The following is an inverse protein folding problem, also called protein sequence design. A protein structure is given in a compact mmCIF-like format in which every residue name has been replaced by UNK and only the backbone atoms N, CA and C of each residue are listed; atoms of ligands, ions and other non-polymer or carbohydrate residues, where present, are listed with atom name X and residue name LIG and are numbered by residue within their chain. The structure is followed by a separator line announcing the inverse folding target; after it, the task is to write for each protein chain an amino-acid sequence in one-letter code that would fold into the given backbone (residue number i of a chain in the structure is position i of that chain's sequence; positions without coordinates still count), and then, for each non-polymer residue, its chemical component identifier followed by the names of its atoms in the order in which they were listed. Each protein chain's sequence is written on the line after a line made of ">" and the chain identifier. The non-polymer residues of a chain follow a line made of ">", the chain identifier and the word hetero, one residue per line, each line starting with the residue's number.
data_IF_868845517125
#
_entry.id   IF_868845517125
#
_cell.length_a   1.000
_cell.length_b   1.000
_cell.length_c   1.000
_cell.angle_alpha   90.00
_cell.angle_beta   90.00
_cell.angle_gamma   90.00
#
_symmetry.space_group_name_H-M   'P 1'
#
loop_
_entity.id
_entity.type
_entity.pdbx_description
1 polymer ?
#
# COMPACT_ATOMS: atom_id res chain seq x y z
N UNK A 1 -9.83 0.46 -8.14
CA UNK A 1 -10.65 0.90 -9.36
C UNK A 1 -10.90 0.41 -10.07
N UNK A 2 -12.13 -0.74 -10.34
CA UNK A 2 -12.68 -1.80 -11.24
C UNK A 2 -13.08 -1.35 -12.62
N UNK A 3 -12.74 -2.06 -13.58
CA UNK A 3 -13.44 -1.85 -14.97
C UNK A 3 -14.56 -2.18 -14.93
N UNK A 4 -15.06 -3.39 -14.31
CA UNK A 4 -16.47 -3.96 -14.35
C UNK A 4 -17.53 -3.39 -13.44
N UNK A 5 -18.83 -3.68 -13.95
CA UNK A 5 -20.03 -3.58 -13.16
C UNK A 5 -20.12 -5.03 -12.21
N UNK A 6 -20.40 -4.64 -11.31
CA UNK A 6 -21.17 -5.76 -10.20
C UNK A 6 -21.46 -5.89 -8.80
N UNK A 7 -22.52 -6.29 -8.65
CA UNK A 7 -23.43 -5.90 -7.53
C UNK A 7 -22.08 -6.37 -5.97
N UNK A 8 -22.49 -6.03 -4.96
CA UNK A 8 -22.06 -6.02 -3.47
C UNK A 8 -21.75 -7.52 -3.69
N UNK A 9 -20.51 -7.95 -3.02
CA UNK A 9 -20.40 -9.45 -2.92
C UNK A 9 -20.36 -9.42 -0.98
N UNK A 10 -21.76 -10.32 -0.80
CA UNK A 10 -21.67 -10.67 0.67
C UNK A 10 -20.63 -12.00 0.80
N UNK A 11 -20.08 -11.68 1.88
CA UNK A 11 -19.14 -12.68 2.11
C UNK A 11 -18.85 -12.83 3.84
N UNK A 12 -18.26 -14.11 3.86
CA UNK A 12 -17.91 -14.38 5.40
C UNK A 12 -17.36 -13.01 6.15
N UNK A 13 -16.36 -12.86 5.64
CA UNK A 13 -15.67 -11.65 6.55
C UNK A 13 -16.06 -10.03 5.79
N UNK A 14 -17.40 -10.03 5.42
CA UNK A 14 -17.83 -8.24 5.11
C UNK A 14 -18.54 -8.41 3.73
N UNK A 15 -19.28 -7.55 3.57
CA UNK A 15 -19.68 -6.64 2.43
C UNK A 15 -18.57 -6.30 0.90
N UNK A 16 -18.48 -6.39 -0.11
CA UNK A 16 -17.31 -5.64 -0.91
C UNK A 16 -18.15 -5.19 -1.79
N UNK A 17 -17.93 -3.70 -2.08
CA UNK A 17 -18.69 -3.11 -3.49
C UNK A 17 -19.70 -2.20 -3.29
N UNK A 18 -20.89 -1.93 -3.82
CA UNK A 18 -20.64 -2.27 -5.12
C UNK A 18 -19.66 -2.20 -5.96
N UNK A 19 -19.18 -3.00 -7.03
CA UNK A 19 -17.92 -2.58 -7.72
C UNK A 19 -18.58 -1.54 -9.23
N UNK A 20 -18.29 -0.37 -9.48
CA UNK A 20 -18.65 0.53 -10.74
C UNK A 20 -17.86 1.04 -11.15
N UNK A 21 -17.39 0.71 -12.66
CA UNK A 21 -16.28 0.73 -13.38
C UNK A 21 -15.83 2.46 -13.21
N UNK A 22 -14.77 2.67 -12.77
CA UNK A 22 -13.66 3.96 -12.80
C UNK A 22 -13.91 4.17 -11.50
N UNK A 23 -14.85 3.60 -10.31
CA UNK A 23 -15.10 4.21 -9.15
C UNK A 23 -13.88 3.84 -8.13
N UNK A 24 -13.64 4.55 -7.26
CA UNK A 24 -13.07 3.66 -5.81
C UNK A 24 -13.48 3.09 -5.18
N UNK A 25 -12.92 2.10 -4.63
CA UNK A 25 -13.67 0.74 -4.15
C UNK A 25 -12.80 0.37 -3.11
N UNK A 26 -12.88 0.49 -1.46
CA UNK A 26 -12.33 -0.12 -0.67
C UNK A 26 -12.61 -1.65 -0.50
N UNK A 27 -11.41 -2.62 -0.91
CA UNK A 27 -11.34 -4.15 -0.59
C UNK A 27 -10.21 -4.41 -0.16
N UNK A 28 -10.36 -5.58 0.59
CA UNK A 28 -9.18 -6.05 1.41
C UNK A 28 -7.59 -6.62 0.42
N UNK A 29 -6.58 -6.26 1.09
CA UNK A 29 -5.43 -6.21 0.15
C UNK A 29 -5.45 -7.95 -1.16
N UNK A 30 -5.62 -8.79 -0.36
CA UNK A 30 -6.13 -10.11 -1.25
C UNK A 30 -6.60 -10.16 -2.10
N UNK A 31 -8.06 -9.52 -2.15
CA UNK A 31 -8.84 -9.53 -2.95
C UNK A 31 -8.54 -8.28 -4.22
N UNK A 32 -7.81 -7.34 -3.63
CA UNK A 32 -7.10 -6.19 -4.90
C UNK A 32 -6.00 -6.77 -5.75
N UNK A 33 -5.42 -7.44 -5.10
CA UNK A 33 -4.35 -8.25 -5.61
C UNK A 33 -4.96 -8.83 -6.71
N UNK A 34 -6.14 -9.84 -6.67
CA UNK A 34 -6.45 -10.95 -7.53
C UNK A 34 -7.06 -10.16 -8.42
N UNK A 35 -8.02 -9.02 -8.06
CA UNK A 35 -8.33 -8.23 -9.10
C UNK A 35 -7.94 -7.68 -10.49
N UNK A 36 -6.45 -7.08 -10.04
CA UNK A 36 -5.03 -6.58 -10.26
C UNK A 36 -4.59 -7.73 -11.42
N UNK A 37 -4.16 -8.53 -10.97
CA UNK A 37 -3.83 -9.56 -11.47
C UNK A 37 -4.40 -10.44 -12.55
N UNK A 38 -5.96 -10.20 -12.69
CA UNK A 38 -6.78 -10.41 -13.77
C UNK A 38 -7.32 -9.31 -15.04
N UNK A 39 -6.26 -8.44 -14.78
CA UNK A 39 -6.60 -7.04 -15.36
C UNK A 39 -7.75 -6.25 -15.07
N UNK A 40 -8.57 -6.60 -14.34
CA UNK A 40 -10.23 -6.06 -13.53
C UNK A 40 -10.30 -4.85 -12.67
N UNK A 41 -8.88 -4.36 -11.89
CA UNK A 41 -8.81 -3.55 -11.46
C UNK A 41 -7.41 -2.43 -11.29
N UNK A 42 -7.49 -1.75 -11.25
CA UNK A 42 -5.89 -0.90 -11.29
C UNK A 42 -6.20 -0.89 -9.40
N UNK A 43 -4.86 -0.98 -9.06
CA UNK A 43 -4.87 -0.55 -7.21
C UNK A 43 -4.72 0.55 -7.11
N UNK A 44 -4.70 1.77 -6.47
CA UNK A 44 -4.32 3.20 -5.52
C UNK A 44 -3.39 2.47 -4.51
N UNK A 45 -1.92 2.76 -4.56
CA UNK A 45 -1.45 2.66 -3.53
C UNK A 45 -1.66 3.37 -2.10
N UNK A 46 -1.47 3.15 -1.02
CA UNK A 46 -2.08 3.24 0.01
C UNK A 46 -1.20 5.20 0.10
N UNK A 47 -1.79 5.82 0.87
CA UNK A 47 -1.27 7.56 1.05
C UNK A 47 -0.19 7.86 1.90
N UNK A 48 0.29 6.67 2.77
CA UNK A 48 1.62 6.52 3.20
C UNK A 48 2.85 6.07 2.20
N UNK A 49 2.26 5.36 1.40
CA UNK A 49 3.34 4.82 0.49
C UNK A 49 3.57 5.72 -0.39
N UNK A 50 3.05 7.32 -0.75
CA UNK A 50 3.63 8.07 -1.53
C UNK A 50 4.90 8.44 -1.21
N UNK A 51 5.96 9.12 -2.00
CA UNK A 51 7.19 9.17 -1.62
C UNK A 51 7.27 10.34 -1.00
N UNK A 52 6.45 11.43 -1.12
CA UNK A 52 6.79 12.14 0.29
C UNK A 52 6.25 12.03 1.63
N UNK A 53 5.33 11.40 1.85
CA UNK A 53 4.65 10.17 2.78
C UNK A 53 6.01 9.35 3.90
N UNK A 54 6.16 8.72 2.88
CA UNK A 54 7.48 8.01 3.41
C UNK A 54 8.53 8.81 3.32
N UNK A 55 9.10 9.73 3.12
CA UNK A 55 10.65 10.56 2.76
C UNK A 55 10.51 11.57 4.30
N UNK A 56 8.81 12.27 4.79
CA UNK A 56 8.67 12.54 6.05
C UNK A 56 8.65 11.86 6.92
N UNK A 57 8.02 10.31 7.00
CA UNK A 57 8.17 9.40 7.74
C UNK A 57 9.55 9.20 8.28
N UNK A 58 10.53 8.83 7.24
CA UNK A 58 11.95 8.81 7.29
C UNK A 58 12.76 9.95 8.39
N UNK A 59 12.48 11.35 8.29
CA UNK A 59 13.39 12.29 8.60
C UNK A 59 12.77 12.52 10.29
N UNK A 60 11.88 12.26 10.52
CA UNK A 60 11.34 12.25 11.83
C UNK A 60 11.61 11.04 12.51
N UNK A 61 11.39 9.90 12.14
CA UNK A 61 12.22 8.15 12.20
C UNK A 61 13.92 8.95 12.43
N UNK A 62 14.60 9.98 11.75
CA UNK A 62 15.82 10.16 11.88
C UNK A 62 16.07 11.35 13.28
N UNK A 63 15.15 11.84 13.42
CA UNK A 63 15.23 12.96 14.10
C UNK A 63 15.06 12.79 15.65
N UNK A 64 13.73 11.98 15.98
CA UNK A 64 13.28 11.45 16.96
C UNK A 64 13.52 9.76 17.43
N UNK A 65 14.86 9.72 18.03
CA UNK A 65 15.49 8.30 18.63
C UNK A 65 14.57 7.30 19.49
N UNK A 66 13.56 7.93 20.27
CA UNK A 66 12.90 7.72 21.80
C UNK A 66 11.84 6.91 21.41
N UNK A 67 10.95 7.50 20.10
CA UNK A 67 9.55 6.87 19.59
C UNK A 67 9.76 6.47 18.04
N UNK A 68 8.76 5.87 17.75
CA UNK A 68 8.32 5.62 16.30
C UNK A 68 7.08 6.22 15.51
N UNK A 69 7.59 6.58 14.14
CA UNK A 69 6.89 7.66 13.50
C UNK A 69 5.32 6.76 13.21
N UNK A 70 4.35 6.89 13.42
CA UNK A 70 2.94 5.69 13.30
C UNK A 70 3.00 5.21 11.63
N UNK A 71 3.20 4.24 11.47
CA UNK A 71 2.90 3.67 10.03
C UNK A 71 2.04 2.31 10.43
N UNK A 72 0.92 1.76 9.82
CA UNK A 72 0.36 0.17 9.42
C UNK A 72 1.42 -0.64 10.03
N UNK A 73 0.64 -1.81 10.63
CA UNK A 73 1.19 -2.40 11.67
C UNK A 73 1.57 -3.26 10.48
N UNK A 74 1.17 -3.86 9.90
CA UNK A 74 1.97 -4.73 8.03
C UNK A 74 2.62 -4.00 7.73
N UNK A 75 3.18 -2.94 7.71
CA UNK A 75 3.58 -1.83 6.65
C UNK A 75 4.59 -2.71 5.54
N UNK A 76 5.41 -3.39 6.19
CA UNK A 76 6.70 -4.21 5.29
C UNK A 76 5.93 -4.75 4.50
N UNK A 77 4.80 -5.79 4.84
CA UNK A 77 4.16 -6.99 3.90
C UNK A 77 3.27 -6.80 2.76
N UNK A 78 2.65 -5.35 3.51
CA UNK A 78 1.53 -4.40 2.68
C UNK A 78 3.32 -3.90 1.50
N UNK A 79 3.86 -2.95 2.03
CA UNK A 79 4.77 -2.86 1.13
C UNK A 79 4.98 -3.76 -0.49
N UNK A 80 6.20 -4.98 0.27
CA UNK A 80 6.23 -6.02 -0.17
C UNK A 80 5.34 -6.67 -1.38
N UNK A 81 4.33 -7.11 -0.83
CA UNK A 81 3.04 -6.99 -1.82
C UNK A 81 2.92 -6.53 -2.71
N UNK A 82 2.54 -5.36 -2.27
CA UNK A 82 2.19 -4.11 -3.51
C UNK A 82 3.70 -4.00 -4.59
N UNK A 83 4.61 -3.81 -4.10
CA UNK A 83 5.90 -3.81 -4.70
C UNK A 83 6.06 -4.55 -5.66
N UNK A 84 5.54 -5.76 -5.82
CA UNK A 84 6.02 -7.65 -6.41
C UNK A 84 4.93 -7.26 -7.61
N UNK A 85 3.98 -7.31 -6.91
CA UNK A 85 2.26 -7.79 -7.91
C UNK A 85 1.68 -6.86 -8.55
N UNK A 86 1.91 -5.43 -8.19
CA UNK A 86 1.40 -4.22 -8.57
C UNK A 86 2.00 -3.25 -8.71
N UNK A 87 3.60 -3.22 -9.52
CA UNK A 87 4.47 -2.46 -9.53
C UNK A 87 4.07 -0.88 -10.18
N UNK A 88 3.02 -1.73 -11.81
CA UNK A 88 2.68 -0.36 -12.63
C UNK A 88 1.77 0.55 -12.27
N UNK A 89 1.04 0.25 -11.00
CA UNK A 89 0.38 1.28 -9.96
C UNK A 89 1.31 2.21 -9.58
N UNK A 90 2.96 2.09 -9.59
CA UNK A 90 3.50 3.16 -8.86
C UNK A 90 4.60 4.09 -10.07
N UNK A 91 4.05 3.60 -11.22
CA UNK A 91 4.94 4.34 -12.33
C UNK A 91 6.09 4.79 -12.21
N UNK A 92 7.07 5.86 -12.61
CA UNK A 92 7.85 6.55 -12.54
C UNK A 92 8.81 6.61 -10.93
N UNK A 93 7.22 6.54 -10.20
CA UNK A 93 8.27 6.78 -8.90
C UNK A 93 8.57 5.15 -7.80
N UNK A 94 8.40 4.24 -8.33
CA UNK A 94 8.15 2.41 -8.01
C UNK A 94 9.88 2.81 -6.91
N UNK A 95 10.73 2.91 -7.42
CA UNK A 95 12.21 2.67 -7.23
C UNK A 95 12.80 3.91 -5.76
N UNK A 96 11.94 5.10 -5.86
CA UNK A 96 12.33 5.77 -4.88
C UNK A 96 11.32 5.41 -3.83
N UNK A 97 9.55 4.72 -3.94
CA UNK A 97 8.93 4.40 -2.66
C UNK A 97 9.52 2.72 -2.44
N UNK A 98 10.40 2.14 -3.07
CA UNK A 98 11.38 0.67 -2.80
C UNK A 98 12.64 1.45 -1.96
N UNK A 99 13.17 2.33 -1.85
CA UNK A 99 14.20 3.17 -1.94
C UNK A 99 14.15 3.27 -0.11
N UNK A 100 12.94 4.40 -0.43
CA UNK A 100 12.30 5.55 1.20
C UNK A 100 12.18 3.81 1.99
N UNK A 101 10.97 2.87 1.59
CA UNK A 101 10.61 1.79 2.52
C UNK A 101 11.68 1.05 3.05
N UNK A 102 12.60 0.71 1.98
CA UNK A 102 14.09 -0.24 2.95
C UNK A 102 14.78 0.81 3.75
N UNK A 103 14.83 2.08 3.81
CA UNK A 103 15.53 2.97 4.67
C UNK A 103 14.76 2.80 5.80
N UNK A 104 13.97 3.38 6.12
CA UNK A 104 12.73 3.19 6.99
C UNK A 104 12.94 2.11 8.12
N UNK A 105 12.78 1.13 7.08
CA UNK A 105 12.73 -0.20 7.95
C UNK A 105 14.29 -0.59 8.21
N UNK A 106 15.83 -0.52 8.00
CA UNK A 106 16.79 0.12 8.36
C UNK A 106 16.77 0.96 9.52
N UNK A 107 16.29 2.50 9.63
CA UNK A 107 16.60 3.23 10.59
C UNK A 107 15.60 2.71 12.16
N UNK A 108 14.64 2.07 11.82
CA UNK A 108 13.67 1.34 12.72
C UNK A 108 14.59 -0.14 13.58
N UNK A 109 15.13 -0.23 12.65
CA UNK A 109 15.76 -1.87 13.04
C UNK A 109 17.27 -1.55 13.97
N UNK A 110 17.84 -0.06 13.60
CA UNK A 110 18.71 0.12 14.33
C UNK A 110 18.20 1.22 15.88
N UNK A 111 17.05 1.30 15.61
CA UNK A 111 16.49 1.98 17.39
C UNK A 111 16.15 0.79 18.00
N UNK A 112 15.94 -0.49 17.57
CA UNK A 112 15.71 -1.82 18.33
C UNK A 112 16.66 -2.22 18.95
N UNK A 113 17.72 -1.95 18.19
CA UNK A 113 19.44 -2.34 18.58
C UNK A 113 19.89 -1.90 19.98
#
# INVERSE_FOLDING_TARGET
>A
QPNFSMDALDCIGGEYGPFVPNVLTDVPLWMALALHKRKRAVIVPPDWMEPESLARVLEEERRETATFEPLPFYYIEIAVLLLRSAKDTFGEKLYRVQSLVEQVRKVRMNKIQ
#
